data_IF_161447315867
#
_entry.id   IF_161447315867
#
_cell.length_a   1.000
_cell.length_b   1.000
_cell.length_c   1.000
_cell.angle_alpha   90.00
_cell.angle_beta   90.00
_cell.angle_gamma   90.00
#
_symmetry.space_group_name_H-M   'P 1'
#
loop_
_entity.id
_entity.type
_entity.pdbx_description
1 polymer ?
#
# COMPACT_ATOMS: atom_id res chain seq x y z
N UNK A 1 -32.61 -59.46 -24.87
CA UNK A 1 -33.71 -58.74 -24.28
C UNK A 1 -32.53 -57.47 -23.73
N UNK A 2 -32.73 -56.09 -24.33
CA UNK A 2 -32.36 -55.06 -23.71
C UNK A 2 -32.54 -54.72 -22.65
N UNK A 3 -32.72 -53.56 -21.53
CA UNK A 3 -31.08 -53.01 -21.12
C UNK A 3 -30.95 -53.00 -19.58
N UNK A 4 -30.17 -53.25 -19.03
CA UNK A 4 -29.68 -52.33 -17.37
C UNK A 4 -29.14 -51.37 -17.56
N UNK A 5 -29.95 -50.34 -17.18
CA UNK A 5 -29.41 -48.74 -17.57
C UNK A 5 -28.97 -48.33 -16.44
N UNK A 6 -28.05 -48.54 -15.79
CA UNK A 6 -26.96 -48.12 -14.64
C UNK A 6 -26.82 -46.53 -15.25
N UNK A 7 -27.77 -45.73 -14.53
CA UNK A 7 -27.88 -44.24 -15.02
C UNK A 7 -26.65 -43.54 -13.82
N UNK A 8 -24.94 -43.79 -14.47
CA UNK A 8 -24.16 -43.12 -13.90
C UNK A 8 -24.75 -41.38 -13.88
N UNK A 9 -24.96 -40.94 -12.88
CA UNK A 9 -25.01 -39.69 -12.60
C UNK A 9 -23.83 -39.59 -12.87
N UNK A 10 -22.94 -38.69 -13.37
CA UNK A 10 -22.16 -37.34 -13.41
C UNK A 10 -22.35 -36.37 -12.80
N UNK A 11 -22.48 -36.32 -11.84
CA UNK A 11 -22.26 -35.12 -10.53
C UNK A 11 -21.05 -34.07 -11.04
N UNK A 12 -21.53 -33.27 -12.23
CA UNK A 12 -20.74 -32.29 -12.44
C UNK A 12 -20.18 -31.20 -11.44
N UNK A 13 -19.53 -31.52 -10.48
CA UNK A 13 -19.08 -30.29 -9.43
C UNK A 13 -18.45 -29.50 -10.35
N UNK A 14 -19.42 -28.33 -10.46
CA UNK A 14 -18.39 -26.96 -10.87
C UNK A 14 -18.06 -26.67 -9.77
N UNK A 15 -16.36 -27.19 -9.43
CA UNK A 15 -15.90 -26.45 -8.83
C UNK A 15 -15.93 -24.66 -9.32
N UNK A 16 -16.78 -24.15 -8.63
CA UNK A 16 -16.91 -22.88 -8.12
C UNK A 16 -15.50 -23.03 -7.84
N UNK A 17 -14.63 -22.07 -8.67
CA UNK A 17 -13.17 -21.84 -7.94
C UNK A 17 -13.43 -20.23 -6.95
N UNK A 18 -13.80 -20.99 -6.03
CA UNK A 18 -13.45 -20.04 -4.81
C UNK A 18 -12.21 -19.28 -4.96
N UNK A 19 -12.13 -18.21 -5.63
CA UNK A 19 -10.90 -17.46 -5.60
C UNK A 19 -10.67 -17.23 -3.99
N UNK A 20 -9.55 -17.86 -3.87
CA UNK A 20 -8.82 -17.57 -2.39
C UNK A 20 -8.79 -16.52 -2.61
N UNK A 21 -8.97 -15.07 -2.53
CA UNK A 21 -8.24 -13.63 -2.62
C UNK A 21 -7.25 -13.81 -1.78
N UNK A 22 -6.03 -14.11 -2.06
CA UNK A 22 -4.92 -14.38 -1.31
C UNK A 22 -4.68 -12.88 -1.21
N UNK A 23 -4.96 -12.30 0.18
CA UNK A 23 -3.85 -11.16 0.95
C UNK A 23 -2.24 -11.32 0.78
N UNK A 24 -2.24 -11.33 -1.10
CA UNK A 24 -0.73 -11.09 -1.48
C UNK A 24 -0.23 -9.86 -0.63
N UNK A 25 0.28 -9.58 0.43
CA UNK A 25 1.30 -8.83 0.70
C UNK A 25 2.24 -8.30 -0.27
N UNK A 26 2.18 -7.13 -0.72
CA UNK A 26 3.02 -6.04 -1.76
C UNK A 26 4.22 -7.57 -2.29
N UNK A 27 4.23 -8.15 -3.08
CA UNK A 27 4.97 -8.84 -3.60
C UNK A 27 6.20 -7.96 -3.73
N UNK A 28 7.64 -9.27 -3.09
CA UNK A 28 9.05 -8.50 -2.98
C UNK A 28 9.64 -7.96 -4.36
N UNK A 29 8.58 -7.48 -5.22
CA UNK A 29 8.65 -6.86 -6.49
C UNK A 29 9.63 -5.88 -6.60
N UNK A 30 11.27 -5.56 -6.66
CA UNK A 30 11.99 -4.20 -6.57
C UNK A 30 11.34 -3.06 -7.33
N UNK A 31 10.63 -3.57 -8.00
CA UNK A 31 9.69 -2.07 -9.04
C UNK A 31 8.82 -1.54 -8.16
N UNK A 32 8.21 -1.76 -7.35
CA UNK A 32 6.92 -1.39 -6.38
C UNK A 32 8.00 -0.22 -5.47
N UNK A 33 9.09 -0.41 -5.43
CA UNK A 33 10.06 0.29 -4.81
C UNK A 33 10.03 1.84 -5.56
N UNK A 34 10.18 1.97 -6.84
CA UNK A 34 10.78 2.74 -7.88
C UNK A 34 9.02 3.28 -8.27
N UNK A 35 8.42 2.50 -8.73
CA UNK A 35 6.91 3.11 -9.37
C UNK A 35 6.10 3.27 -8.76
N UNK A 36 6.03 2.82 -7.42
CA UNK A 36 4.64 2.44 -5.97
C UNK A 36 3.35 1.88 -6.88
N UNK A 37 3.93 1.50 -7.75
CA UNK A 37 2.57 0.53 -8.91
C UNK A 37 2.38 -0.89 -8.21
N UNK A 38 1.45 -0.87 -8.04
CA UNK A 38 0.68 -2.55 -7.02
C UNK A 38 0.59 -3.63 -7.48
N UNK A 39 1.01 -4.62 -7.39
CA UNK A 39 0.88 -5.89 -8.02
C UNK A 39 -0.52 -5.94 -8.61
N UNK A 40 -1.31 -5.68 -9.56
CA UNK A 40 -2.19 -5.26 -9.91
C UNK A 40 -2.11 -4.97 -11.80
N UNK A 41 -0.96 -5.41 -12.53
CA UNK A 41 -0.12 -5.16 -13.80
C UNK A 41 -1.25 -5.20 -14.98
N UNK A 42 -2.57 -5.42 -14.93
CA UNK A 42 -3.41 -6.00 -16.10
C UNK A 42 -4.34 -4.54 -16.33
N UNK A 43 -3.98 -3.87 -14.63
CA UNK A 43 -5.28 -2.55 -14.69
C UNK A 43 -3.94 -1.20 -14.70
N UNK A 44 -4.29 0.03 -14.91
CA UNK A 44 -3.70 0.82 -15.08
C UNK A 44 -4.02 1.77 -13.54
N UNK A 45 -3.41 2.80 -13.61
CA UNK A 45 -3.39 3.49 -12.21
C UNK A 45 -4.95 4.82 -12.67
N UNK A 46 -6.02 4.67 -11.67
CA UNK A 46 -6.92 5.67 -12.14
C UNK A 46 -6.52 7.21 -12.58
N UNK A 47 -6.79 7.94 -13.24
CA UNK A 47 -6.36 9.51 -13.63
C UNK A 47 -7.61 10.57 -13.03
N UNK A 48 -8.38 10.28 -12.40
CA UNK A 48 -9.56 11.38 -11.84
C UNK A 48 -8.65 11.42 -10.24
N UNK A 49 -9.46 12.63 -9.82
CA UNK A 49 -8.86 12.73 -8.42
C UNK A 49 -9.33 11.96 -7.49
N UNK A 50 -8.00 11.36 -6.29
CA UNK A 50 -8.21 10.52 -5.52
C UNK A 50 -9.43 11.22 -4.68
N UNK A 51 -10.26 9.63 -4.45
CA UNK A 51 -11.42 10.52 -2.86
C UNK A 51 -10.45 9.26 -1.65
N UNK A 52 -9.02 9.84 -1.73
CA UNK A 52 -8.37 9.57 -0.38
C UNK A 52 -7.41 10.61 -0.21
N UNK A 53 -6.96 10.95 1.13
CA UNK A 53 -5.61 12.18 1.58
C UNK A 53 -4.58 11.34 2.05
N UNK A 54 -3.28 12.08 1.51
CA UNK A 54 -2.26 11.26 3.05
C UNK A 54 -1.87 12.54 3.47
N UNK A 55 -1.56 12.57 5.40
CA UNK A 55 -1.59 13.43 6.19
C UNK A 55 0.04 13.27 6.95
N UNK A 56 0.37 14.13 7.14
CA UNK A 56 1.11 13.96 8.21
C UNK A 56 0.82 14.71 9.72
N UNK A 57 1.03 14.52 10.91
CA UNK A 57 1.15 15.04 11.72
C UNK A 57 1.60 16.45 12.15
N UNK A 58 3.14 16.37 11.68
CA UNK A 58 3.73 17.41 11.61
C UNK A 58 4.52 18.31 10.25
N UNK A 59 4.84 18.89 10.02
CA UNK A 59 5.84 19.59 8.85
C UNK A 59 7.19 19.71 9.10
N UNK A 60 7.75 19.77 10.38
CA UNK A 60 9.00 19.75 10.42
C UNK A 60 9.38 18.96 11.64
N UNK A 61 10.47 18.34 11.75
CA UNK A 61 11.21 17.32 12.61
C UNK A 61 12.75 17.80 12.30
N UNK A 62 13.03 17.16 13.28
CA UNK A 62 14.45 16.72 13.85
C UNK A 62 14.96 15.28 12.92
N UNK A 63 16.38 15.45 12.40
CA UNK A 63 17.04 13.46 12.59
C UNK A 63 16.26 12.64 13.64
N UNK A 64 16.00 11.32 13.10
CA UNK A 64 15.82 10.87 14.42
C UNK A 64 14.39 10.58 14.83
N UNK A 65 13.66 12.05 14.94
CA UNK A 65 12.43 12.21 15.18
C UNK A 65 11.22 11.42 14.44
N UNK A 66 10.30 10.80 15.15
CA UNK A 66 9.18 9.84 14.02
C UNK A 66 7.88 10.97 14.10
N UNK A 67 7.51 10.18 12.96
CA UNK A 67 6.38 11.64 12.31
C UNK A 67 5.12 10.62 11.78
N UNK A 68 3.71 10.80 12.12
CA UNK A 68 3.14 9.84 12.28
C UNK A 68 2.17 10.20 10.83
N UNK A 69 2.31 9.46 9.66
CA UNK A 69 1.70 9.20 8.08
C UNK A 69 0.30 8.38 8.48
N UNK A 70 -0.97 9.90 7.86
CA UNK A 70 -2.54 9.23 8.55
C UNK A 70 -2.74 9.44 6.87
N UNK A 71 -3.13 7.88 6.12
CA UNK A 71 -3.83 7.44 5.08
C UNK A 71 -5.83 7.40 5.00
N UNK A 72 -6.19 8.20 5.18
CA UNK A 72 -7.75 8.48 5.32
C UNK A 72 -8.72 8.35 3.78
N UNK A 73 -9.88 7.54 3.68
CA UNK A 73 -11.14 8.24 2.60
C UNK A 73 -11.85 9.35 3.03
N UNK A 74 -12.13 10.02 1.90
CA UNK A 74 -13.29 10.95 1.87
C UNK A 74 -14.94 10.33 1.69
N UNK A 75 -15.70 10.98 2.12
CA UNK A 75 -17.04 10.93 1.57
C UNK A 75 -17.78 9.49 1.38
N UNK A 76 -17.51 8.82 2.74
CA UNK A 76 -18.12 7.29 2.63
C UNK A 76 -17.62 6.41 2.15
N UNK A 77 -16.36 6.43 0.94
CA UNK A 77 -15.51 5.34 0.76
C UNK A 77 -13.94 4.96 2.05
N UNK A 78 -13.72 3.58 1.07
CA UNK A 78 -13.27 2.71 1.74
C UNK A 78 -12.05 2.38 1.04
N UNK A 79 -10.65 1.63 1.16
CA UNK A 79 -9.78 1.11 0.71
C UNK A 79 -9.67 -0.14 1.53
N UNK A 80 -8.45 -0.89 0.52
CA UNK A 80 -8.32 -2.50 1.12
C UNK A 80 -6.93 -2.85 0.92
N UNK A 81 -6.44 -1.87 0.35
CA UNK A 81 -5.03 -1.68 0.39
C UNK A 81 -3.97 -0.53 0.21
N UNK A 82 -2.71 -0.27 1.16
CA UNK A 82 -1.99 1.11 0.20
C UNK A 82 -0.67 0.40 0.72
N UNK A 83 0.21 1.23 -0.32
CA UNK A 83 1.88 1.26 -0.33
C UNK A 83 2.51 2.54 -0.33
N UNK A 84 3.27 2.99 0.75
CA UNK A 84 3.71 4.22 1.19
C UNK A 84 5.59 4.38 1.17
N UNK A 85 6.29 5.61 0.77
CA UNK A 85 7.60 5.69 0.90
C UNK A 85 7.46 7.21 1.54
N UNK A 86 8.52 7.49 2.09
CA UNK A 86 9.44 8.72 1.85
C UNK A 86 10.31 8.91 0.86
N UNK A 87 10.70 10.24 0.07
CA UNK A 87 11.04 10.62 -0.40
C UNK A 87 12.28 11.61 -0.52
N UNK A 88 13.67 11.36 -0.53
CA UNK A 88 14.06 12.89 -0.86
C UNK A 88 14.16 13.80 -2.25
N UNK A 89 14.54 14.65 -1.94
CA UNK A 89 14.49 15.84 -3.11
C UNK A 89 14.90 14.91 -4.10
N UNK A 90 16.05 13.61 -4.15
CA UNK A 90 16.27 13.63 -5.50
C UNK A 90 15.22 12.45 -6.13
N UNK A 91 13.88 12.15 -5.01
CA UNK A 91 13.11 11.19 -5.13
C UNK A 91 13.25 9.76 -5.11
N UNK A 92 14.80 9.42 -4.17
CA UNK A 92 14.96 8.36 -3.36
C UNK A 92 14.38 7.93 -1.79
N UNK A 93 14.18 7.08 -1.76
CA UNK A 93 13.34 6.20 -0.86
C UNK A 93 14.22 6.47 0.87
N UNK A 94 13.80 6.87 1.59
CA UNK A 94 14.52 7.15 2.72
C UNK A 94 13.68 7.48 3.84
N UNK A 95 14.94 7.06 5.28
CA UNK A 95 14.02 6.91 6.84
C UNK A 95 13.39 5.17 6.80
N UNK A 96 12.62 5.50 8.09
CA UNK A 96 12.37 3.74 8.74
C UNK A 96 11.27 3.91 8.97
N UNK A 97 9.94 3.15 8.17
CA UNK A 97 8.89 3.11 8.66
C UNK A 97 9.03 1.83 9.86
N UNK A 98 7.96 2.10 11.06
CA UNK A 98 7.90 0.92 11.87
C UNK A 98 6.17 0.32 11.61
N UNK A 99 6.25 -0.97 12.27
CA UNK A 99 5.75 -2.43 11.50
C UNK A 99 4.62 -2.09 13.19
N UNK A 100 2.94 -2.39 12.73
CA UNK A 100 2.35 -2.16 13.62
C UNK A 100 1.14 -2.94 12.83
N UNK A 101 -0.23 -3.34 14.11
CA UNK A 101 -1.36 -3.64 13.64
C UNK A 101 -1.98 -3.64 12.08
N UNK A 102 -1.75 -3.00 11.72
CA UNK A 102 -2.52 -2.30 9.93
C UNK A 102 -1.24 -2.03 9.43
N UNK A 103 0.28 -2.24 9.29
CA UNK A 103 0.98 -1.99 8.46
C UNK A 103 2.32 -2.89 9.07
N UNK A 104 2.88 -3.98 7.33
CA UNK A 104 4.23 -4.36 7.94
C UNK A 104 5.35 -3.38 6.88
N UNK A 105 5.98 -3.64 7.23
CA UNK A 105 7.42 -3.07 6.19
C UNK A 105 7.92 -3.58 5.08
N UNK A 106 8.70 -2.69 4.15
CA UNK A 106 9.16 -3.29 3.18
C UNK A 106 10.58 -2.50 2.90
N UNK A 107 11.85 -3.29 2.40
CA UNK A 107 12.74 -2.65 2.34
C UNK A 107 13.59 -2.52 0.81
N UNK A 108 13.64 -0.86 0.40
CA UNK A 108 14.20 -0.61 -0.59
C UNK A 108 15.34 0.05 -1.05
N UNK A 109 15.85 -0.65 -2.27
CA UNK A 109 17.33 0.00 -2.47
C UNK A 109 18.25 -0.57 -1.10
N UNK A 110 18.01 -1.31 -1.14
CA UNK A 110 18.87 -1.67 0.11
C UNK A 110 18.86 -0.90 1.85
N UNK A 111 18.03 -0.03 2.00
CA UNK A 111 17.70 0.44 2.96
C UNK A 111 16.52 -0.11 4.01
N UNK A 112 16.68 -0.88 4.97
CA UNK A 112 15.87 -1.49 5.94
C UNK A 112 14.65 -0.52 6.23
N UNK A 113 13.52 -1.65 5.86
CA UNK A 113 12.09 -0.85 6.30
C UNK A 113 11.79 0.52 5.67
N UNK A 114 12.15 1.02 4.44
CA UNK A 114 11.81 2.61 3.87
C UNK A 114 10.33 2.33 3.30
N UNK A 115 9.95 1.53 3.41
CA UNK A 115 8.34 1.66 3.20
C UNK A 115 7.51 1.23 3.81
N UNK A 116 6.19 1.31 3.85
CA UNK A 116 5.40 0.43 4.48
C UNK A 116 4.00 -0.28 4.05
N UNK A 117 3.46 -1.27 3.96
CA UNK A 117 1.86 -1.68 3.39
C UNK A 117 0.88 -2.34 4.22
N UNK A 118 -0.06 -2.64 3.49
CA UNK A 118 -0.94 -2.91 4.56
C UNK A 118 -0.83 -4.52 4.79
N UNK A 119 -1.14 -4.87 5.85
CA UNK A 119 -1.13 -6.56 7.06
C UNK A 119 -2.01 -7.34 5.62
N UNK A 120 -3.82 -6.32 5.51
CA UNK A 120 -4.69 -7.61 5.13
C UNK A 120 -5.69 -6.46 4.15
N UNK A 121 -6.34 -7.01 3.64
CA UNK A 121 -7.31 -6.54 2.45
C UNK A 121 -8.57 -6.26 2.94
N UNK A 122 -8.99 -6.02 4.28
CA UNK A 122 -9.73 -5.67 4.97
C UNK A 122 -10.61 -3.98 4.77
N UNK A 123 -11.47 -4.05 4.82
CA UNK A 123 -12.45 -2.44 4.64
C UNK A 123 -11.72 -1.40 5.41
N UNK A 124 -11.14 0.26 5.38
CA UNK A 124 -10.40 0.66 5.96
C UNK A 124 -10.71 2.04 5.42
N UNK A 125 -11.57 2.74 6.65
CA UNK A 125 -11.53 4.35 6.40
C UNK A 125 -9.86 4.72 6.74
N UNK A 126 -9.40 4.74 7.34
CA UNK A 126 -8.29 5.13 8.02
C UNK A 126 -7.07 4.29 8.83
N UNK A 127 -5.96 4.79 8.22
CA UNK A 127 -4.61 3.66 8.72
C UNK A 127 -3.61 4.89 8.91
N UNK A 128 -3.00 4.78 9.86
CA UNK A 128 -1.47 5.50 10.74
C UNK A 128 -0.86 4.78 10.45
N UNK A 129 0.54 4.98 9.84
CA UNK A 129 1.89 4.66 10.02
C UNK A 129 2.59 5.20 10.88
N UNK A 130 3.97 5.04 11.02
CA UNK A 130 4.86 5.81 12.06
C UNK A 130 5.92 5.66 11.21
N UNK A 131 6.90 6.88 10.33
CA UNK A 131 8.21 7.23 9.83
C UNK A 131 8.81 8.11 10.96
N UNK A 132 10.32 7.23 10.88
CA UNK A 132 11.39 8.10 11.43
C UNK A 132 12.35 8.49 10.65
N UNK A 133 12.58 9.78 10.40
CA UNK A 133 13.53 10.46 9.51
C UNK A 133 14.93 10.06 10.30
N UNK A 134 16.00 10.11 9.28
CA UNK A 134 17.17 9.37 9.05
C UNK A 134 17.82 10.43 10.04
N UNK A 135 18.44 10.38 11.06
CA UNK A 135 19.64 11.28 11.75
C UNK A 135 20.60 12.23 11.39
N UNK A 136 21.13 11.83 10.20
CA UNK A 136 22.22 12.75 9.62
C UNK A 136 21.40 13.39 8.35
N UNK A 137 20.18 13.52 7.73
CA UNK A 137 19.54 14.07 6.87
C UNK A 137 19.11 15.36 7.20
N UNK A 138 19.46 16.29 6.36
CA UNK A 138 18.57 17.43 6.30
C UNK A 138 17.93 18.07 5.08
N UNK A 139 17.12 18.67 5.15
CA UNK A 139 16.13 18.52 4.06
C UNK A 139 14.68 18.72 3.76
N UNK A 140 14.47 18.23 2.69
CA UNK A 140 12.93 18.00 2.40
C UNK A 140 12.33 16.99 2.32
N UNK A 141 11.56 15.97 3.23
CA UNK A 141 10.58 14.86 2.48
C UNK A 141 9.61 15.05 1.73
N UNK A 142 9.15 14.15 1.16
CA UNK A 142 7.74 14.01 0.65
C UNK A 142 7.09 12.43 0.91
N UNK A 143 6.35 12.34 1.58
CA UNK A 143 5.75 10.98 1.90
C UNK A 143 4.51 11.07 0.47
N UNK A 144 4.68 9.94 -0.10
CA UNK A 144 4.00 9.36 -1.23
C UNK A 144 3.28 8.25 -0.43
N UNK A 145 2.12 8.22 -1.49
CA UNK A 145 1.62 6.78 -1.52
C UNK A 145 0.53 6.24 -2.22
N UNK A 146 0.37 5.21 -2.89
CA UNK A 146 -0.86 4.30 -3.27
C UNK A 146 -2.02 3.84 -2.76
N UNK A 147 -2.95 3.61 -3.00
CA UNK A 147 -4.10 3.66 -2.56
C UNK A 147 -5.15 2.52 -3.34
N UNK A 148 -5.50 1.65 -2.82
CA UNK A 148 -5.79 0.66 -3.51
C UNK A 148 -7.72 0.21 -3.11
N UNK A 149 -8.43 1.12 -3.94
CA UNK A 149 -9.80 0.26 -3.16
C UNK A 149 -10.53 -0.42 -3.88
N UNK A 150 -9.90 -1.01 -4.49
CA UNK A 150 -10.38 -2.37 -5.14
C UNK A 150 -9.43 -3.19 -5.87
N UNK A 151 -9.54 -4.43 -6.31
CA UNK A 151 -7.78 -5.01 -6.92
C UNK A 151 -7.95 -4.32 -8.40
N UNK A 152 -9.04 -3.73 -9.14
CA UNK A 152 -8.87 -3.00 -10.28
C UNK A 152 -9.33 -1.54 -10.12
N UNK A 153 -9.19 -1.00 -9.07
CA UNK A 153 -9.24 0.72 -9.03
C UNK A 153 -8.29 1.02 -7.52
N UNK A 154 -6.98 1.67 -8.35
CA UNK A 154 -6.25 2.07 -7.45
C UNK A 154 -6.08 3.74 -7.63
N UNK A 155 -4.92 4.40 -7.15
CA UNK A 155 -4.78 5.74 -7.32
C UNK A 155 -3.31 5.67 -6.85
N UNK A 156 -2.13 6.28 -7.29
CA UNK A 156 -0.91 6.15 -7.13
C UNK A 156 -0.53 7.61 -6.78
N UNK A 157 0.46 8.34 -6.15
CA UNK A 157 0.96 9.33 -6.43
C UNK A 157 0.06 10.73 -5.69
N UNK A 158 -0.28 10.20 -4.29
CA UNK A 158 -1.13 10.42 -3.40
C UNK A 158 -0.23 11.26 -2.61
N UNK A 159 0.19 12.51 -2.54
CA UNK A 159 0.80 13.02 -1.63
C UNK A 159 0.43 14.04 0.12
N UNK A 160 1.24 13.79 1.04
CA UNK A 160 1.15 14.53 1.77
C UNK A 160 2.14 16.03 1.53
N UNK A 161 1.62 16.95 2.60
CA UNK A 161 2.25 18.36 2.69
C UNK A 161 4.13 17.60 2.68
N UNK A 162 5.21 18.71 2.09
CA UNK A 162 6.31 18.03 2.88
C UNK A 162 6.69 18.26 4.29
N UNK A 163 7.69 17.70 4.67
CA UNK A 163 7.97 17.62 5.72
C UNK A 163 9.79 17.91 5.88
N UNK A 164 10.14 19.38 6.22
CA UNK A 164 11.10 19.87 6.53
C UNK A 164 12.15 19.34 8.03
N UNK A 165 13.40 18.44 7.60
CA UNK A 165 13.82 17.80 8.09
C UNK A 165 15.22 18.98 8.55
N UNK A 166 15.37 19.43 9.97
CA UNK A 166 16.35 19.94 10.57
C UNK A 166 17.45 19.51 11.27
N UNK A 167 18.05 20.18 11.58
CA UNK A 167 19.26 20.10 12.78
C UNK A 167 18.94 20.12 14.51
#
# INVERSE_FOLDING_TARGET
MKPSLACLLIILVNFVDWGEAFSVSVPPVRSVCKNMQPGHDSYKAQQSSPPFNVTTDVAQVRGGETVDVTIYAKNGEKFKGFYVQARDEKGTPIGTFNENTNAKTHSCSGIKSNAAHHVNSEDKTKVQVSWTAPASYKGTVQIQATVVQRFTTYWMQIKANPISIVS
#
